data_IF_831238126094
#
_entry.id   IF_831238126094
#
_cell.length_a   1.000
_cell.length_b   1.000
_cell.length_c   1.000
_cell.angle_alpha   90.00
_cell.angle_beta   90.00
_cell.angle_gamma   90.00
#
_symmetry.space_group_name_H-M   'P 1'
#
loop_
_entity.id
_entity.type
_entity.pdbx_description
1 polymer ?
#
# COMPACT_ATOMS: atom_id res chain seq x y z
N UNK A 1 2.03 16.61 -0.48
CA UNK A 1 2.56 15.14 -0.76
C UNK A 1 4.00 15.45 -1.94
N UNK A 2 5.03 14.45 -1.27
CA UNK A 2 6.18 14.65 -2.42
C UNK A 2 5.88 13.02 -3.18
N UNK A 3 5.23 11.95 -2.62
CA UNK A 3 4.67 11.21 -3.19
C UNK A 3 3.36 10.27 -3.43
N UNK A 4 2.54 10.04 -4.38
CA UNK A 4 1.75 9.15 -4.30
C UNK A 4 1.90 7.29 -3.32
N UNK A 5 2.34 7.56 -2.53
CA UNK A 5 2.15 5.99 -1.65
C UNK A 5 1.94 6.18 -0.52
N UNK A 6 0.90 4.79 -0.36
CA UNK A 6 0.18 4.40 0.70
C UNK A 6 1.27 4.16 2.05
N UNK A 7 2.27 3.10 1.93
CA UNK A 7 3.30 2.81 2.36
C UNK A 7 4.42 3.99 3.27
N UNK A 8 4.22 5.03 1.96
CA UNK A 8 4.78 6.49 2.96
C UNK A 8 4.36 6.97 4.02
N UNK A 9 2.78 7.25 3.67
CA UNK A 9 1.99 7.62 4.66
C UNK A 9 1.57 7.17 6.14
N UNK A 10 1.66 5.90 5.81
CA UNK A 10 1.43 4.99 7.05
C UNK A 10 2.81 5.06 7.35
N UNK A 11 4.06 4.99 7.39
CA UNK A 11 4.89 4.86 7.93
C UNK A 11 4.88 6.84 8.36
N UNK A 12 4.84 7.39 7.35
CA UNK A 12 5.06 8.47 8.23
C UNK A 12 3.67 9.06 9.69
N UNK A 13 3.04 8.52 9.58
CA UNK A 13 1.75 8.14 10.38
C UNK A 13 2.30 7.77 11.91
N UNK A 14 2.97 6.47 11.65
CA UNK A 14 4.08 5.92 12.77
C UNK A 14 4.85 6.64 13.31
N UNK A 15 5.88 6.78 12.53
CA UNK A 15 7.16 7.65 12.53
C UNK A 15 6.72 8.96 13.36
N UNK A 16 5.90 9.89 13.14
CA UNK A 16 5.64 10.84 13.76
C UNK A 16 4.84 10.95 15.14
N UNK A 17 4.48 9.69 15.28
CA UNK A 17 3.56 9.38 16.63
C UNK A 17 5.48 8.57 17.57
N UNK A 18 6.03 8.06 16.82
CA UNK A 18 7.34 8.30 17.63
C UNK A 18 8.13 9.35 18.14
N UNK A 19 8.09 9.92 17.22
CA UNK A 19 8.76 11.26 18.10
C UNK A 19 8.83 12.33 18.69
N UNK A 20 6.95 12.28 18.79
CA UNK A 20 6.20 13.19 19.07
C UNK A 20 6.40 12.50 21.15
N UNK A 21 6.08 10.58 21.09
CA UNK A 21 5.90 9.93 22.44
C UNK A 21 7.41 9.89 22.82
N UNK A 22 8.15 9.54 22.00
CA UNK A 22 9.60 9.09 22.40
C UNK A 22 9.70 7.51 22.66
N UNK A 23 8.50 6.66 22.03
CA UNK A 23 8.13 5.79 22.11
C UNK A 23 8.32 4.67 20.61
N UNK A 24 8.22 3.66 21.00
CA UNK A 24 8.03 2.43 19.65
C UNK A 24 7.18 1.78 19.64
N UNK A 25 6.44 1.23 18.37
CA UNK A 25 5.23 0.60 18.31
C UNK A 25 4.21 0.90 18.62
N UNK A 26 3.96 2.75 17.97
CA UNK A 26 2.49 3.43 18.91
C UNK A 26 1.40 2.79 18.61
N UNK A 27 1.12 2.54 16.93
CA UNK A 27 -0.07 2.01 16.35
C UNK A 27 -0.11 0.34 16.96
N UNK A 28 0.87 -0.37 17.30
CA UNK A 28 0.42 -2.09 18.23
C UNK A 28 -0.69 -1.46 19.38
N UNK A 29 -1.86 -2.33 18.41
CA UNK A 29 -3.15 -2.14 20.22
C UNK A 29 -2.39 -2.82 21.42
N UNK A 30 -1.81 -4.27 21.37
CA UNK A 30 -0.87 -4.45 22.42
C UNK A 30 0.59 -5.26 22.19
N UNK A 31 1.59 -5.81 23.21
CA UNK A 31 2.22 -6.22 22.99
C UNK A 31 2.58 -6.92 22.22
N UNK A 32 3.60 -7.14 20.77
CA UNK A 32 3.98 -8.03 20.38
C UNK A 32 2.60 -8.47 18.86
N UNK A 33 1.87 -7.18 18.98
CA UNK A 33 1.11 -6.77 17.81
C UNK A 33 2.30 -6.39 16.68
N UNK A 34 1.61 -6.68 15.04
CA UNK A 34 1.70 -5.74 13.77
C UNK A 34 1.54 -4.72 13.96
N UNK A 35 2.34 -3.45 13.95
CA UNK A 35 2.39 -2.29 13.61
C UNK A 35 2.20 -2.07 12.21
N UNK A 36 2.40 -2.78 11.54
CA UNK A 36 1.95 -2.43 9.79
C UNK A 36 0.66 -3.18 9.48
N UNK A 37 0.35 -4.20 10.07
CA UNK A 37 -1.02 -5.24 9.72
C UNK A 37 -2.33 -4.32 10.93
N UNK A 38 -1.76 -3.44 11.62
CA UNK A 38 -2.80 -2.27 12.08
C UNK A 38 -2.97 -1.41 11.19
N UNK A 39 -2.18 -0.38 10.94
CA UNK A 39 -2.26 0.58 10.24
C UNK A 39 -2.91 0.48 8.80
N UNK A 40 -2.39 -1.02 8.10
CA UNK A 40 -3.11 -0.91 7.08
C UNK A 40 -4.47 -1.47 6.53
N UNK A 41 -4.98 -2.47 7.99
CA UNK A 41 -6.74 -2.63 8.36
C UNK A 41 -6.78 -1.26 8.67
N UNK A 42 -6.47 0.20 9.43
CA UNK A 42 -6.95 1.10 9.33
C UNK A 42 -7.70 1.88 8.37
N UNK A 43 -6.50 1.82 7.04
CA UNK A 43 -6.24 2.32 5.92
C UNK A 43 -7.27 2.07 5.53
N UNK A 44 -7.35 0.79 5.15
CA UNK A 44 -8.74 -0.19 4.48
C UNK A 44 -9.84 0.21 5.21
N UNK A 45 -10.29 0.19 6.16
CA UNK A 45 -11.68 0.62 6.35
C UNK A 45 -12.28 2.13 6.83
N UNK A 46 -10.70 3.03 6.77
CA UNK A 46 -11.02 3.95 6.07
C UNK A 46 -11.52 4.29 5.09
N UNK A 47 -10.90 3.84 4.18
CA UNK A 47 -10.86 4.19 2.73
C UNK A 47 -12.57 3.34 2.33
N UNK A 48 -12.60 2.52 2.63
CA UNK A 48 -13.80 1.59 2.75
C UNK A 48 -15.15 2.69 3.30
N UNK A 49 -15.20 3.58 4.10
CA UNK A 49 -15.59 4.05 4.20
C UNK A 49 -16.05 5.41 4.08
N UNK A 50 -14.96 6.00 3.27
CA UNK A 50 -14.84 7.18 2.77
C UNK A 50 -15.61 7.16 1.73
N UNK A 51 -15.32 6.18 0.69
CA UNK A 51 -15.91 6.20 -0.51
C UNK A 51 -16.46 5.33 -1.02
N UNK A 52 -17.55 4.66 0.74
CA UNK A 52 -19.00 4.03 0.37
C UNK A 52 -19.20 3.00 -0.37
N UNK A 53 -17.89 2.28 -0.71
CA UNK A 53 -17.95 1.24 -1.83
C UNK A 53 -17.74 0.06 -0.71
N UNK A 54 -18.17 -0.90 -1.16
CA UNK A 54 -17.88 -2.43 -0.12
C UNK A 54 -16.78 -2.93 -0.79
N UNK A 55 -15.31 -2.03 -0.40
CA UNK A 55 -14.01 -2.94 -0.53
C UNK A 55 -13.42 -3.10 0.98
N UNK A 56 -11.46 -3.22 0.97
CA UNK A 56 -11.04 -3.04 2.00
C UNK A 56 -11.15 -4.81 2.16
N UNK A 57 -11.46 -5.74 2.33
CA UNK A 57 -11.82 -7.14 2.44
C UNK A 57 -11.84 -7.80 1.49
N UNK A 58 -10.83 -9.24 1.41
CA UNK A 58 -11.61 -10.33 0.51
C UNK A 58 -12.44 -11.34 1.00
N UNK A 59 -13.66 -10.98 0.48
CA UNK A 59 -14.54 -11.76 0.93
C UNK A 59 -15.70 -12.00 -0.16
N UNK A 60 -16.22 -13.09 -0.43
CA UNK A 60 -17.66 -12.91 -1.57
C UNK A 60 -18.46 -12.12 -0.77
N UNK A 61 -19.33 -11.56 -2.13
CA UNK A 61 -19.58 -10.15 -2.24
C UNK A 61 -18.97 -9.16 -2.01
N UNK A 62 -18.17 -8.79 -1.79
CA UNK A 62 -16.89 -7.52 -1.58
C UNK A 62 -16.39 -7.25 -3.51
N UNK A 63 -16.06 -6.00 -3.50
CA UNK A 63 -16.06 -5.87 -4.70
C UNK A 63 -14.36 -6.22 -5.02
N UNK A 64 -13.78 -6.94 -6.12
CA UNK A 64 -12.39 -7.83 -6.42
C UNK A 64 -11.37 -6.27 -6.41
N UNK A 65 -11.42 -5.52 -5.39
CA UNK A 65 -10.06 -5.00 -5.30
C UNK A 65 -8.83 -5.28 -4.22
N UNK A 66 -7.36 -5.35 -5.05
CA UNK A 66 -6.61 -6.19 -4.31
C UNK A 66 -5.02 -5.92 -4.64
N UNK A 67 -4.48 -5.68 -4.26
CA UNK A 67 -3.36 -5.94 -4.34
C UNK A 67 -2.38 -6.90 -4.48
N UNK A 68 -0.95 -7.52 -5.09
CA UNK A 68 -0.43 -8.52 -4.97
C UNK A 68 0.89 -8.16 -4.62
N UNK A 69 1.78 -8.21 -3.62
CA UNK A 69 3.08 -8.13 -3.61
C UNK A 69 3.91 -8.84 -4.22
N UNK A 70 5.20 -9.10 -4.19
CA UNK A 70 6.49 -9.23 -5.01
C UNK A 70 6.94 -10.48 -3.84
N UNK A 71 6.58 -11.53 -3.74
CA UNK A 71 7.29 -12.77 -3.35
C UNK A 71 8.70 -12.93 -3.74
N UNK A 72 9.23 -12.38 -4.69
CA UNK A 72 10.52 -12.94 -5.05
C UNK A 72 11.63 -12.02 -4.08
N UNK A 73 11.27 -10.47 -3.92
CA UNK A 73 11.76 -9.86 -3.35
C UNK A 73 12.53 -10.06 -1.79
N UNK A 74 13.83 -9.99 -1.72
CA UNK A 74 14.62 -10.17 -0.65
C UNK A 74 13.99 -9.43 0.64
N UNK A 75 13.20 -8.45 0.48
CA UNK A 75 12.61 -7.44 1.63
C UNK A 75 11.58 -8.60 2.61
N UNK A 76 11.03 -9.49 1.33
CA UNK A 76 9.80 -10.00 1.82
C UNK A 76 10.19 -11.86 2.16
N UNK A 77 11.68 -11.26 2.02
CA UNK A 77 12.26 -13.62 2.04
C UNK A 77 11.93 -13.51 3.51
N UNK A 78 11.56 -15.00 3.51
CA UNK A 78 11.37 -15.94 5.20
C UNK A 78 10.18 -14.78 5.82
N UNK A 79 9.18 -14.18 5.48
CA UNK A 79 8.42 -13.15 5.94
C UNK A 79 6.99 -14.68 5.87
N UNK A 80 6.25 -14.33 7.12
CA UNK A 80 4.77 -14.77 7.54
C UNK A 80 3.50 -13.70 7.42
N UNK A 81 2.51 -14.88 7.55
CA UNK A 81 1.31 -13.67 7.58
C UNK A 81 1.28 -12.33 8.85
N UNK A 82 2.32 -13.03 9.72
CA UNK A 82 1.86 -11.54 11.08
C UNK A 82 3.48 -10.52 10.65
N UNK A 83 4.19 -11.01 9.80
CA UNK A 83 5.60 -9.69 9.76
C UNK A 83 5.87 -9.37 8.31
N UNK A 84 4.92 -9.82 7.09
CA UNK A 84 4.91 -9.18 5.79
C UNK A 84 4.52 -7.71 5.89
N UNK A 85 3.51 -7.18 6.52
CA UNK A 85 2.85 -5.98 6.82
C UNK A 85 3.80 -5.14 7.01
N UNK A 86 4.22 -5.25 7.91
CA UNK A 86 5.59 -4.50 8.93
C UNK A 86 6.90 -4.43 7.89
N UNK A 87 7.18 -5.51 7.23
CA UNK A 87 8.27 -5.91 6.31
C UNK A 87 7.82 -4.90 4.78
N UNK A 88 6.66 -5.19 4.46
CA UNK A 88 6.23 -4.06 3.40
C UNK A 88 6.24 -2.76 3.75
N UNK A 89 5.96 -2.08 5.43
CA UNK A 89 5.48 -0.71 5.51
C UNK A 89 6.96 -0.26 5.89
N UNK A 90 7.94 -1.14 6.20
CA UNK A 90 8.69 -0.18 7.37
C UNK A 90 10.26 -0.90 6.47
N UNK A 91 10.59 -2.17 5.71
CA UNK A 91 12.13 -2.45 5.67
C UNK A 91 12.91 -2.02 4.51
N UNK A 92 12.11 -0.42 3.83
CA UNK A 92 12.90 0.42 2.57
C UNK A 92 11.81 0.49 2.01
N UNK A 93 12.34 1.30 0.66
CA UNK A 93 11.71 1.91 0.00
C UNK A 93 11.36 1.69 -1.77
N UNK A 94 11.53 0.46 -1.76
CA UNK A 94 11.69 -0.13 -2.96
C UNK A 94 10.47 -0.38 -3.34
N UNK A 95 9.48 -0.41 -4.59
CA UNK A 95 8.34 -1.33 -4.62
C UNK A 95 7.70 -2.70 -4.56
N UNK A 96 7.34 -3.05 -3.93
CA UNK A 96 6.65 -4.34 -3.66
C UNK A 96 5.35 -4.61 -4.26
N UNK A 97 4.59 -3.66 -4.70
CA UNK A 97 3.74 -3.86 -5.40
C UNK A 97 3.90 -4.19 -6.28
N UNK A 98 3.14 -5.54 -6.91
CA UNK A 98 4.09 -6.26 -7.88
C UNK A 98 2.40 -6.13 -9.23
N UNK A 99 1.39 -6.20 -8.59
CA UNK A 99 0.38 -6.62 -9.55
C UNK A 99 -0.90 -5.80 -8.45
N UNK A 100 -1.74 -4.75 -8.93
CA UNK A 100 -3.19 -4.38 -8.67
C UNK A 100 -4.44 -4.52 -9.27
N UNK A 101 -5.32 -5.15 -9.12
CA UNK A 101 -6.69 -4.96 -9.58
C UNK A 101 -7.40 -3.92 -9.07
N UNK A 102 -8.72 -3.61 -9.84
CA UNK A 102 -9.66 -2.93 -9.30
C UNK A 102 -11.37 -3.45 -10.07
N UNK A 103 -11.98 -3.37 -9.43
CA UNK A 103 -13.18 -3.83 -9.82
C UNK A 103 -12.93 -5.51 -10.36
N UNK A 104 -12.05 -6.45 -10.15
CA UNK A 104 -11.84 -7.52 -10.76
C UNK A 104 -10.91 -7.44 -12.12
N UNK A 105 -10.70 -6.42 -13.03
CA UNK A 105 -9.47 -6.23 -13.54
C UNK A 105 -8.23 -5.60 -13.44
N UNK A 106 -7.59 -6.45 -14.18
CA UNK A 106 -5.99 -5.82 -13.77
C UNK A 106 -5.85 -4.63 -14.06
N UNK A 107 -5.08 -4.36 -13.22
CA UNK A 107 -4.60 -2.07 -14.09
C UNK A 107 -3.13 -2.27 -14.28
N UNK A 108 -2.37 -3.18 -12.71
CA UNK A 108 -1.15 -2.94 -12.87
C UNK A 108 -0.77 -4.75 -12.53
N UNK A 109 0.03 -4.91 -13.84
CA UNK A 109 1.08 -6.61 -13.82
C UNK A 109 2.10 -6.12 -14.22
N UNK A 110 2.93 -7.00 -13.25
CA UNK A 110 4.36 -7.21 -13.09
C UNK A 110 4.90 -5.91 -13.38
N UNK A 111 4.79 -4.90 -12.01
CA UNK A 111 5.12 -3.48 -11.95
C UNK A 111 4.60 -2.55 -13.07
N UNK A 112 3.77 -3.36 -13.92
CA UNK A 112 3.52 -2.27 -15.03
C UNK A 112 2.24 -1.77 -15.42
N UNK A 113 1.46 -0.35 -15.27
CA UNK A 113 0.01 -0.02 -15.61
C UNK A 113 -0.30 -0.61 -17.08
N UNK A 114 -1.19 -0.83 -17.41
CA UNK A 114 -1.61 -1.17 -18.67
C UNK A 114 -1.74 0.31 -19.82
N UNK A 115 -2.16 1.08 -19.44
CA UNK A 115 -1.65 2.07 -19.78
C UNK A 115 -0.38 3.68 -19.77
N UNK A 116 0.61 2.84 -19.21
CA UNK A 116 1.53 3.57 -18.93
C UNK A 116 1.84 4.25 -20.11
N UNK A 117 2.40 3.57 -21.40
CA UNK A 117 3.13 4.33 -22.33
C UNK A 117 1.85 5.27 -22.98
N UNK A 118 0.91 5.12 -23.05
CA UNK A 118 -0.14 6.34 -23.49
C UNK A 118 -0.14 7.10 -22.50
N UNK A 119 -0.26 6.89 -21.51
CA UNK A 119 -0.34 7.58 -20.22
C UNK A 119 1.20 9.20 -20.64
N UNK A 120 2.27 8.22 -20.66
CA UNK A 120 3.11 9.24 -20.63
C UNK A 120 3.66 9.68 -21.91
N UNK A 121 3.16 8.99 -23.08
CA UNK A 121 3.13 10.20 -24.46
C UNK A 121 2.20 11.28 -24.27
N UNK A 122 0.93 11.17 -23.88
CA UNK A 122 0.11 11.89 -23.65
C UNK A 122 0.63 13.44 -22.90
N UNK A 123 1.00 12.42 -21.32
CA UNK A 123 2.10 14.16 -20.27
C UNK A 123 3.08 14.57 -21.53
N UNK A 124 3.63 13.84 -21.92
CA UNK A 124 5.11 14.69 -22.69
C UNK A 124 4.41 15.94 -23.72
N UNK A 125 3.71 14.89 -24.70
CA UNK A 125 2.82 16.42 -25.75
C UNK A 125 2.30 17.38 -24.44
N UNK A 126 1.68 17.22 -23.81
CA UNK A 126 1.47 18.85 -22.52
C UNK A 126 2.30 19.42 -22.52
N UNK A 127 3.39 18.97 -21.66
CA UNK A 127 4.77 19.63 -20.87
C UNK A 127 5.36 20.24 -22.52
N UNK A 128 5.74 19.51 -23.63
CA UNK A 128 6.09 20.08 -25.07
C UNK A 128 5.47 21.25 -25.27
N UNK A 129 4.29 21.60 -25.05
CA UNK A 129 3.53 22.38 -25.48
C UNK A 129 3.02 23.83 -24.84
N UNK A 130 3.86 23.79 -23.31
CA UNK A 130 3.63 25.00 -22.50
C UNK A 130 5.20 25.72 -22.81
#
# INVERSE_FOLDING_TARGET
>A
HISISPVEELRWLEYGQRLLTRRRNIAARQPGASVGETLWRGALAGGARASGLPIGELRAGARADLIVLDDNSPLLAARDEASVLDSWLFAGNTPLVRDVMVGGRWQVRGFRHRDEERIAQRYRRVVDSL
#
